data_IF_016369330430
#
_entry.id   IF_016369330430
#
_cell.length_a   1.000
_cell.length_b   1.000
_cell.length_c   1.000
_cell.angle_alpha   90.00
_cell.angle_beta   90.00
_cell.angle_gamma   90.00
#
_symmetry.space_group_name_H-M   'P 1'
#
loop_
_entity.id
_entity.type
_entity.pdbx_description
1 polymer ?
#
# COMPACT_ATOMS: atom_id res chain seq x y z
N UNK A 1 -13.12 0.84 -0.33
CA UNK A 1 -11.63 0.85 0.00
C UNK A 1 -11.10 -1.01 -0.55
N UNK A 2 -9.81 -0.52 -0.98
CA UNK A 2 -9.53 -1.61 -1.76
C UNK A 2 -8.19 -2.21 -0.50
N UNK A 3 -8.19 -2.97 -0.17
CA UNK A 3 -7.75 -4.29 0.22
C UNK A 3 -6.34 -5.52 -0.57
N UNK A 4 -5.15 -4.56 -0.84
CA UNK A 4 -4.04 -5.23 -1.35
C UNK A 4 -2.98 -5.85 -0.54
N UNK A 5 -2.85 -7.09 -0.69
CA UNK A 5 -2.17 -8.17 0.27
C UNK A 5 -0.81 -8.35 -0.30
N UNK A 6 -0.03 -8.18 1.25
CA UNK A 6 1.66 -7.83 0.60
C UNK A 6 2.68 -8.69 0.84
N UNK A 7 2.08 -9.81 0.86
CA UNK A 7 3.08 -10.68 1.42
C UNK A 7 3.54 -11.36 0.44
N UNK A 8 3.62 -11.21 -1.06
CA UNK A 8 4.02 -11.87 -2.29
C UNK A 8 5.88 -11.07 -2.21
N UNK A 9 6.61 -11.19 -1.37
CA UNK A 9 7.89 -10.24 -1.41
C UNK A 9 8.80 -11.56 -1.68
N UNK A 10 8.85 -11.19 -3.65
CA UNK A 10 9.56 -12.11 -4.39
C UNK A 10 11.14 -11.59 -4.02
N UNK A 11 11.61 -10.74 -3.68
CA UNK A 11 12.94 -10.39 -3.14
C UNK A 11 13.67 -10.96 -1.58
N UNK A 12 12.77 -11.89 -1.22
CA UNK A 12 13.05 -13.15 0.01
C UNK A 12 12.63 -14.33 -0.31
N UNK A 13 13.72 -14.85 0.80
CA UNK A 13 13.08 -16.35 0.57
C UNK A 13 11.81 -16.85 1.29
N UNK A 14 11.23 -17.61 1.02
CA UNK A 14 11.48 -18.69 0.03
C UNK A 14 11.01 -18.11 -1.48
N UNK A 15 10.44 -17.17 -1.47
CA UNK A 15 9.81 -17.03 -2.64
C UNK A 15 10.65 -16.48 -3.71
N UNK A 16 11.81 -15.66 -3.72
CA UNK A 16 13.24 -14.87 -4.06
C UNK A 16 13.60 -16.58 -4.69
N UNK A 17 13.76 -17.57 -4.18
CA UNK A 17 13.84 -18.67 -4.62
C UNK A 17 13.26 -19.48 -5.31
N UNK A 18 11.96 -19.97 -5.46
CA UNK A 18 11.37 -19.82 -6.27
C UNK A 18 11.11 -19.22 -7.79
N UNK A 19 10.89 -18.12 -7.37
CA UNK A 19 11.26 -17.42 -8.60
C UNK A 19 12.68 -17.82 -9.87
N UNK A 20 13.70 -17.73 -8.82
CA UNK A 20 15.14 -18.24 -9.45
C UNK A 20 15.29 -19.57 -10.08
N UNK A 21 14.27 -20.75 -9.48
CA UNK A 21 14.05 -21.57 -10.21
C UNK A 21 12.91 -21.98 -11.30
N UNK A 22 12.31 -20.56 -11.62
CA UNK A 22 11.01 -20.54 -12.39
C UNK A 22 9.47 -21.86 -11.83
N UNK A 23 9.55 -22.07 -10.22
CA UNK A 23 8.78 -22.63 -9.89
C UNK A 23 7.74 -21.66 -9.13
N UNK A 24 6.37 -21.51 -10.10
CA UNK A 24 5.15 -21.10 -9.61
C UNK A 24 4.37 -21.23 -8.45
N UNK A 25 4.36 -22.72 -8.33
CA UNK A 25 3.66 -23.44 -6.91
C UNK A 25 3.74 -22.61 -5.69
N UNK A 26 4.96 -22.20 -5.27
CA UNK A 26 4.84 -21.09 -3.85
C UNK A 26 4.09 -19.61 -4.22
N UNK A 27 4.59 -19.36 -5.18
CA UNK A 27 3.74 -18.00 -5.24
C UNK A 27 2.23 -18.15 -6.00
N UNK A 28 1.59 -19.21 -6.29
CA UNK A 28 0.31 -19.42 -6.05
C UNK A 28 0.01 -19.87 -4.97
N UNK A 29 0.37 -20.51 -4.22
CA UNK A 29 -0.25 -20.95 -2.48
C UNK A 29 -0.09 -19.62 -1.89
N UNK A 30 0.63 -18.61 -1.95
CA UNK A 30 1.08 -17.24 -1.26
C UNK A 30 -0.03 -16.44 -1.44
N UNK A 31 -0.52 -16.43 -2.95
CA UNK A 31 -1.10 -15.47 -3.87
C UNK A 31 -3.06 -15.68 -3.26
N UNK A 32 -2.91 -17.79 -3.43
CA UNK A 32 -4.29 -17.77 -2.86
C UNK A 32 -4.61 -17.55 -1.38
N UNK A 33 -4.00 -18.06 -0.55
CA UNK A 33 -3.93 -17.38 0.66
C UNK A 33 -4.16 -15.76 1.00
N UNK A 34 -3.53 -15.03 0.27
CA UNK A 34 -3.91 -13.89 0.67
C UNK A 34 -5.15 -13.26 0.07
N UNK A 35 -6.03 -13.78 -0.66
CA UNK A 35 -7.07 -14.05 -1.37
C UNK A 35 -8.34 -14.22 -0.42
N UNK A 36 -8.12 -15.77 0.23
CA UNK A 36 -8.88 -16.18 0.68
C UNK A 36 -9.00 -15.19 1.98
N UNK A 37 -8.38 -15.02 2.37
CA UNK A 37 -7.80 -13.82 3.72
C UNK A 37 -8.58 -12.52 3.44
N UNK A 38 -9.16 -12.11 1.88
CA UNK A 38 -9.78 -11.08 2.07
C UNK A 38 -9.16 -9.67 1.22
N UNK A 39 -7.73 -10.65 0.76
CA UNK A 39 -7.29 -9.57 -0.53
C UNK A 39 -8.44 -9.15 -2.17
N UNK A 40 -8.26 -8.04 -2.04
CA UNK A 40 -8.85 -7.69 -3.56
C UNK A 40 -7.28 -7.50 -4.56
N UNK A 41 -6.54 -7.28 -4.40
CA UNK A 41 -5.61 -6.87 -4.66
C UNK A 41 -4.15 -7.82 -4.58
N UNK A 42 -3.00 -7.67 -5.08
CA UNK A 42 -1.98 -8.38 -4.22
C UNK A 42 -0.58 -7.65 -5.00
N UNK A 43 0.33 -7.30 -4.02
CA UNK A 43 1.59 -6.29 -4.13
C UNK A 43 2.41 -7.20 -4.06
N UNK A 44 3.23 -7.42 -5.59
CA UNK A 44 4.22 -7.90 -5.74
C UNK A 44 5.50 -7.53 -5.84
N UNK A 45 6.24 -7.60 -4.84
CA UNK A 45 7.45 -6.89 -3.78
C UNK A 45 8.83 -7.88 -4.74
N UNK A 46 9.04 -6.51 -5.31
CA UNK A 46 10.31 -6.94 -5.76
C UNK A 46 11.39 -6.16 -5.37
N UNK A 47 11.42 -5.74 -4.41
CA UNK A 47 12.86 -4.77 -3.55
C UNK A 47 12.13 -3.91 -4.41
N UNK A 48 13.94 -2.66 -3.81
CA UNK A 48 13.99 -1.30 -3.89
C UNK A 48 15.39 -1.34 -4.74
N UNK A 49 16.24 -2.63 -4.39
CA UNK A 49 17.13 -2.19 -5.20
C UNK A 49 17.71 -3.05 -7.41
N UNK A 50 18.09 -2.35 -7.75
CA UNK A 50 18.37 -3.09 -8.80
C UNK A 50 19.28 -4.37 -8.19
N UNK A 51 19.43 -5.26 -9.45
CA UNK A 51 20.01 -7.02 -9.16
C UNK A 51 19.85 -7.61 -10.45
N UNK A 52 20.87 -8.10 -10.68
CA UNK A 52 21.11 -8.81 -12.29
C UNK A 52 19.84 -10.12 -12.30
N UNK A 53 19.53 -10.10 -13.67
CA UNK A 53 18.12 -10.96 -13.69
C UNK A 53 16.86 -10.56 -13.03
N UNK A 54 16.82 -9.36 -12.79
CA UNK A 54 15.78 -8.54 -11.86
C UNK A 54 14.44 -8.28 -12.88
N UNK A 55 14.62 -7.84 -14.37
CA UNK A 55 13.75 -7.62 -15.26
C UNK A 55 13.03 -8.81 -15.92
N UNK A 56 13.51 -9.87 -15.77
CA UNK A 56 13.08 -11.69 -16.33
C UNK A 56 12.44 -12.00 -15.02
N UNK A 57 13.07 -12.12 -14.26
CA UNK A 57 12.24 -12.47 -12.86
C UNK A 57 10.75 -11.86 -12.82
N UNK A 58 10.90 -10.50 -12.94
CA UNK A 58 9.47 -9.41 -12.64
C UNK A 58 8.92 -10.30 -13.82
N UNK A 59 9.16 -10.33 -14.90
CA UNK A 59 8.50 -10.43 -16.04
C UNK A 59 7.61 -11.73 -16.05
N UNK A 60 8.33 -13.00 -15.80
CA UNK A 60 8.42 -14.15 -15.43
C UNK A 60 7.16 -14.27 -14.38
N UNK A 61 7.36 -14.11 -13.26
CA UNK A 61 6.49 -13.81 -12.16
C UNK A 61 5.37 -13.19 -12.40
N UNK A 62 5.16 -12.05 -13.33
CA UNK A 62 4.21 -11.13 -13.28
C UNK A 62 2.98 -11.94 -14.39
N UNK A 63 4.12 -12.72 -15.54
CA UNK A 63 2.95 -13.53 -16.61
C UNK A 63 2.27 -14.91 -15.52
N UNK A 64 3.14 -15.21 -15.26
CA UNK A 64 2.53 -16.79 -14.41
C UNK A 64 1.46 -16.22 -13.25
N UNK A 65 1.97 -15.25 -12.71
CA UNK A 65 0.62 -14.71 -11.50
C UNK A 65 -0.54 -14.52 -12.65
N UNK A 66 -0.14 -13.38 -13.72
CA UNK A 66 -1.17 -13.39 -14.39
C UNK A 66 -2.51 -14.13 -14.77
N UNK A 67 -1.96 -15.43 -15.37
CA UNK A 67 -2.26 -16.68 -16.40
C UNK A 67 -2.95 -17.49 -15.06
N UNK A 68 -2.71 -17.55 -13.58
CA UNK A 68 -3.71 -17.86 -12.83
C UNK A 68 -4.69 -17.30 -12.26
N UNK A 69 -4.58 -15.93 -12.24
CA UNK A 69 -5.52 -14.64 -11.44
C UNK A 69 -5.46 -13.77 -12.67
N UNK A 70 -6.43 -13.75 -13.61
CA UNK A 70 -6.89 -12.97 -14.81
C UNK A 70 -7.28 -12.02 -14.41
N UNK A 71 -8.32 -11.61 -12.96
CA UNK A 71 -9.24 -10.32 -12.74
C UNK A 71 -8.52 -10.27 -11.93
N UNK A 72 -7.35 -10.49 -11.22
CA UNK A 72 -6.74 -9.51 -9.66
C UNK A 72 -6.12 -8.55 -10.49
N UNK A 73 -6.16 -7.15 -9.78
CA UNK A 73 -5.29 -6.26 -10.00
C UNK A 73 -4.00 -6.50 -9.15
N UNK A 74 -2.60 -6.73 -9.82
CA UNK A 74 -1.08 -6.92 -9.78
C UNK A 74 -0.78 -5.40 -9.36
N UNK A 75 -0.08 -5.02 -8.51
CA UNK A 75 0.70 -4.08 -7.79
C UNK A 75 2.29 -4.88 -8.21
N UNK A 76 2.42 -4.36 -9.08
CA UNK A 76 4.55 -4.42 -9.32
C UNK A 76 5.00 -3.65 -8.49
N UNK A 77 5.35 -3.99 -7.23
CA UNK A 77 6.52 -2.86 -6.12
C UNK A 77 7.58 -3.22 -6.75
N UNK A 78 8.48 -1.93 -7.24
CA UNK A 78 9.95 -2.16 -7.15
C UNK A 78 10.39 -1.13 -8.00
N UNK A 79 11.34 -0.73 -7.03
CA UNK A 79 12.76 0.31 -6.97
C UNK A 79 13.31 0.62 -8.64
N UNK A 80 12.98 -0.17 -8.84
CA UNK A 80 13.65 -0.37 -10.32
C UNK A 80 12.94 0.10 -11.60
N UNK A 81 12.50 1.42 -11.88
CA UNK A 81 11.55 2.19 -13.21
C UNK A 81 11.88 1.58 -14.55
N UNK A 82 13.06 1.03 -14.41
CA UNK A 82 12.95 0.91 -16.22
C UNK A 82 12.66 -0.77 -16.36
N UNK A 83 13.05 -1.52 -15.40
CA UNK A 83 12.41 -2.65 -15.09
C UNK A 83 11.09 -2.65 -15.22
N UNK A 84 10.20 -2.16 -14.71
CA UNK A 84 8.19 -1.85 -14.63
C UNK A 84 8.60 -1.48 -15.55
N UNK A 85 9.18 -0.46 -16.67
CA UNK A 85 8.51 0.15 -17.62
C UNK A 85 8.64 -0.97 -18.74
N UNK A 86 9.93 -1.91 -19.10
CA UNK A 86 10.12 -3.32 -19.69
C UNK A 86 9.07 -4.26 -19.68
N UNK A 87 8.34 -4.47 -18.23
CA UNK A 87 7.96 -5.84 -18.21
C UNK A 87 5.81 -5.26 -18.72
N UNK A 88 5.71 -4.04 -18.26
CA UNK A 88 4.68 -3.46 -18.53
C UNK A 88 3.79 -3.95 -19.65
N UNK A 89 4.45 -4.02 -21.03
CA UNK A 89 3.83 -4.40 -22.25
C UNK A 89 3.78 -5.66 -22.40
N UNK A 90 4.37 -7.03 -21.54
CA UNK A 90 4.45 -7.93 -21.85
C UNK A 90 3.55 -8.70 -20.73
N UNK A 91 3.05 -8.24 -19.82
CA UNK A 91 1.76 -8.79 -19.15
C UNK A 91 0.43 -8.18 -19.56
N UNK A 92 -0.64 -8.75 -19.44
CA UNK A 92 -1.71 -8.51 -19.51
C UNK A 92 -2.48 -7.51 -18.61
N UNK A 93 -3.63 -6.85 -18.33
CA UNK A 93 -4.09 -5.73 -17.19
C UNK A 93 -5.05 -7.01 -16.49
N UNK A 94 -5.84 -6.33 -14.79
CA UNK A 94 -5.17 -5.34 -14.38
C UNK A 94 -3.45 -5.09 -13.72
N UNK A 95 -2.70 -4.20 -14.12
CA UNK A 95 -1.75 -4.11 -13.65
C UNK A 95 -1.56 -2.50 -12.79
N UNK A 96 -0.61 -2.51 -11.73
CA UNK A 96 -0.90 -1.19 -11.16
C UNK A 96 0.92 -1.46 -10.88
N UNK A 97 1.49 -0.10 -11.16
CA UNK A 97 3.16 0.54 -11.22
C UNK A 97 2.79 1.18 -9.75
N UNK A 98 3.81 0.34 -8.83
CA UNK A 98 4.37 0.29 -7.12
C UNK A 98 5.86 0.69 -6.94
N UNK A 99 6.01 2.08 -7.32
CA UNK A 99 5.29 3.15 -6.96
C UNK A 99 6.23 3.93 -8.06
N UNK A 100 5.97 5.15 -8.79
CA UNK A 100 6.68 6.49 -9.39
C UNK A 100 6.98 7.23 -8.42
N UNK A 101 8.16 7.68 -8.13
CA UNK A 101 8.60 9.03 -7.24
C UNK A 101 8.35 10.61 -7.83
N UNK A 102 7.80 11.13 -7.29
CA UNK A 102 7.57 12.90 -7.35
C UNK A 102 8.86 13.60 -7.90
N UNK A 103 9.27 14.42 -8.59
CA UNK A 103 10.04 15.35 -8.13
C UNK A 103 11.18 15.01 -8.74
N UNK A 104 11.61 13.70 -9.41
CA UNK A 104 12.55 12.78 -10.17
C UNK A 104 12.85 13.63 -11.63
N UNK A 105 14.15 14.03 -12.05
CA UNK A 105 14.57 14.16 -13.09
C UNK A 105 14.90 13.41 -14.17
N UNK A 106 15.40 12.06 -14.15
CA UNK A 106 15.26 11.42 -14.77
C UNK A 106 14.37 10.94 -16.03
N UNK A 107 14.90 10.38 -16.95
CA UNK A 107 14.15 9.40 -17.97
C UNK A 107 13.52 8.35 -17.41
N UNK A 108 14.14 7.45 -16.76
CA UNK A 108 13.09 6.04 -16.23
C UNK A 108 11.50 6.81 -15.71
N UNK A 109 10.98 7.64 -14.86
CA UNK A 109 9.82 8.08 -14.94
C UNK A 109 9.21 8.43 -15.95
N UNK A 110 9.78 9.15 -16.78
CA UNK A 110 8.74 9.55 -18.40
C UNK A 110 9.05 8.30 -18.64
N UNK A 111 9.70 7.31 -19.11
CA UNK A 111 9.65 5.54 -19.79
C UNK A 111 8.23 5.32 -19.33
N UNK A 112 8.42 4.91 -18.04
CA UNK A 112 7.11 4.18 -17.00
C UNK A 112 5.88 4.79 -17.16
N UNK A 113 5.81 6.08 -17.14
CA UNK A 113 4.73 6.89 -17.46
C UNK A 113 3.79 6.57 -19.24
N UNK A 114 5.17 6.33 -19.88
CA UNK A 114 4.31 6.21 -21.27
C UNK A 114 4.13 4.93 -21.84
N UNK A 115 4.57 3.50 -21.03
CA UNK A 115 4.60 2.06 -20.60
C UNK A 115 3.14 2.01 -20.15
N UNK A 116 2.84 2.85 -18.84
CA UNK A 116 1.85 2.79 -18.06
C UNK A 116 0.21 3.31 -19.16
N UNK A 117 0.72 4.43 -19.77
CA UNK A 117 -0.45 5.06 -20.77
C UNK A 117 -1.01 3.96 -21.91
N UNK A 118 0.37 3.20 -22.19
CA UNK A 118 -0.10 2.12 -23.65
C UNK A 118 -0.64 1.38 -23.29
N UNK A 119 -0.40 0.32 -21.91
CA UNK A 119 -0.89 -0.72 -21.32
C UNK A 119 -2.11 -0.33 -20.07
N UNK A 120 -2.56 1.17 -20.19
CA UNK A 120 -3.47 1.05 -18.98
C UNK A 120 -3.52 0.98 -17.72
N UNK A 121 -2.27 0.65 -17.42
CA UNK A 121 -1.67 -0.05 -15.51
C UNK A 121 -2.18 1.86 -15.00
N UNK A 122 -2.67 1.17 -13.82
CA UNK A 122 -2.55 2.19 -12.74
C UNK A 122 -1.39 2.42 -12.38
N UNK A 123 -1.35 3.37 -11.68
CA UNK A 123 -0.18 3.99 -11.34
C UNK A 123 0.07 4.81 -9.74
N UNK A 124 0.91 3.98 -8.45
CA UNK A 124 0.88 4.62 -7.75
C UNK A 124 1.58 6.07 -7.78
N UNK A 125 1.41 7.01 -7.27
CA UNK A 125 2.68 8.32 -7.08
C UNK A 125 3.01 7.85 -5.70
N UNK A 126 4.62 8.41 -5.51
CA UNK A 126 4.92 8.80 -4.36
C UNK A 126 5.61 10.16 -4.19
N UNK A 127 4.83 10.82 -3.25
CA UNK A 127 5.62 12.00 -2.88
C UNK A 127 7.10 12.50 -3.04
N UNK A 128 7.71 10.97 -2.47
CA UNK A 128 9.35 10.92 -1.92
C UNK A 128 9.53 11.34 -0.39
N UNK A 129 10.63 10.32 0.32
CA UNK A 129 11.05 10.56 1.34
C UNK A 129 11.36 11.55 1.82
N UNK A 130 11.60 12.91 1.36
CA UNK A 130 12.48 14.19 2.21
C UNK A 130 11.69 14.43 3.48
N UNK A 131 12.63 14.49 4.64
CA UNK A 131 11.57 14.81 5.82
C UNK A 131 11.07 16.21 5.83
N UNK A 132 11.16 17.35 4.89
CA UNK A 132 10.90 18.05 4.52
C UNK A 132 9.11 18.36 4.03
N UNK A 133 9.05 16.95 4.04
CA UNK A 133 7.50 16.95 2.68
C UNK A 133 6.14 16.31 3.59
N UNK A 134 6.10 16.04 4.78
CA UNK A 134 5.68 15.91 5.81
C UNK A 134 4.09 17.12 6.27
N UNK A 135 4.30 18.01 5.52
CA UNK A 135 3.13 18.92 6.00
C UNK A 135 2.17 18.53 4.74
N UNK A 136 1.19 19.21 5.36
CA UNK A 136 -0.71 19.29 4.44
C UNK A 136 -0.17 20.00 2.87
N UNK A 137 1.10 20.72 3.02
CA UNK A 137 0.41 21.47 1.27
C UNK A 137 1.78 20.69 1.16
N UNK A 138 2.54 20.33 1.07
CA UNK A 138 3.36 18.78 0.87
C UNK A 138 2.44 17.99 -0.10
N UNK A 139 1.20 17.59 0.76
CA UNK A 139 1.01 16.36 0.01
C UNK A 139 -0.16 16.80 -1.18
N UNK A 140 -0.67 18.28 -0.69
CA UNK A 140 -1.61 18.56 -1.86
C UNK A 140 -0.70 19.14 -3.13
N UNK A 141 0.35 19.47 -3.14
CA UNK A 141 1.60 20.03 -4.06
C UNK A 141 1.68 18.51 -4.75
N UNK A 142 2.30 17.67 -3.81
CA UNK A 142 2.53 15.98 -4.53
C UNK A 142 1.21 15.71 -5.39
N UNK A 143 0.11 15.90 -4.71
CA UNK A 143 -1.19 15.34 -5.49
C UNK A 143 -1.33 16.09 -6.81
N UNK A 144 -1.65 17.37 -6.74
CA UNK A 144 -1.61 18.26 -7.71
C UNK A 144 -0.27 18.01 -9.13
N UNK A 145 0.83 18.06 -8.49
CA UNK A 145 1.79 17.13 -9.49
C UNK A 145 1.54 15.92 -10.17
N UNK A 146 1.31 15.13 -9.36
CA UNK A 146 0.75 13.52 -9.87
C UNK A 146 -0.40 13.74 -10.88
N UNK A 147 -1.49 14.53 -10.31
CA UNK A 147 -2.91 14.90 -11.43
C UNK A 147 -2.32 15.27 -12.85
N UNK A 148 -1.36 16.09 -12.19
CA UNK A 148 -0.92 16.94 -13.68
C UNK A 148 0.09 16.26 -14.31
N UNK A 149 0.71 15.67 -13.87
CA UNK A 149 1.73 14.32 -15.03
C UNK A 149 0.88 12.92 -15.33
N UNK A 150 -0.06 12.51 -14.56
CA UNK A 150 -1.45 11.97 -14.79
C UNK A 150 -1.59 12.18 -16.36
N UNK A 151 -2.34 13.37 -16.51
CA UNK A 151 -3.17 14.28 -17.53
C UNK A 151 -2.37 14.29 -18.70
N UNK A 152 -0.82 14.58 -18.38
CA UNK A 152 0.07 14.64 -19.61
C UNK A 152 0.74 13.43 -19.95
N UNK A 153 0.93 12.39 -19.66
CA UNK A 153 1.05 11.39 -19.81
C UNK A 153 -0.38 10.48 -20.71
N UNK A 154 -1.58 11.12 -20.60
CA UNK A 154 -2.74 10.35 -20.90
C UNK A 154 -3.34 8.85 -20.04
N UNK A 155 -2.71 8.92 -18.66
CA UNK A 155 -3.16 8.11 -17.99
C UNK A 155 -4.65 7.76 -17.78
N UNK A 156 -5.40 6.43 -17.87
CA UNK A 156 -6.49 6.19 -17.90
C UNK A 156 -6.36 5.18 -16.54
N UNK A 157 -5.61 3.90 -16.38
CA UNK A 157 -6.32 3.33 -15.39
C UNK A 157 -6.06 4.17 -13.81
N UNK A 158 -6.08 3.33 -12.93
CA UNK A 158 -6.62 3.93 -11.23
C UNK A 158 -4.97 4.61 -11.06
N UNK A 159 -5.35 5.48 -10.58
CA UNK A 159 -4.54 6.64 -10.05
C UNK A 159 -4.85 6.69 -8.56
N UNK A 160 -3.24 6.59 -7.43
CA UNK A 160 -3.12 6.07 -6.04
C UNK A 160 -1.96 7.41 -5.93
N UNK A 161 -2.16 7.89 -4.76
CA UNK A 161 -1.09 8.60 -3.76
C UNK A 161 -0.10 8.17 -2.61
N UNK A 162 0.85 7.52 -2.46
CA UNK A 162 1.32 6.96 -0.64
C UNK A 162 1.33 8.00 -0.15
N UNK A 163 0.55 7.95 0.61
CA UNK A 163 0.67 8.49 2.47
C UNK A 163 1.99 8.30 3.29
N UNK A 164 2.97 7.28 2.62
CA UNK A 164 4.24 7.31 3.24
C UNK A 164 4.05 6.50 4.70
N UNK A 165 3.61 5.46 5.37
CA UNK A 165 3.56 4.64 6.73
C UNK A 165 5.31 4.51 6.52
N UNK A 166 5.60 4.61 8.17
CA UNK A 166 6.79 4.91 8.52
C UNK A 166 7.09 3.93 9.58
N UNK A 167 8.67 2.93 10.05
CA UNK A 167 8.13 2.57 10.87
C UNK A 167 8.12 3.24 12.14
N UNK A 168 6.81 3.14 13.19
CA UNK A 168 6.12 3.71 14.15
C UNK A 168 7.32 3.35 15.21
N UNK A 169 8.23 2.22 15.62
CA UNK A 169 9.29 2.78 16.87
C UNK A 169 10.37 3.62 16.49
N UNK A 170 10.73 4.05 15.62
CA UNK A 170 11.98 4.71 15.24
C UNK A 170 11.41 6.28 14.37
N UNK A 171 10.17 6.69 13.92
CA UNK A 171 9.67 7.43 13.16
C UNK A 171 8.31 7.67 13.63
N UNK A 172 7.27 8.00 14.89
CA UNK A 172 6.22 7.86 15.44
C UNK A 172 5.55 9.13 14.78
N UNK A 173 6.09 10.28 14.77
CA UNK A 173 5.98 11.94 14.47
C UNK A 173 5.45 11.46 12.68
N UNK A 174 6.40 10.96 11.83
CA UNK A 174 6.08 10.33 10.35
C UNK A 174 4.93 9.60 10.06
N UNK A 175 4.84 8.69 11.30
CA UNK A 175 3.51 7.82 11.17
C UNK A 175 2.16 8.87 11.06
N UNK A 176 2.50 9.69 12.43
CA UNK A 176 1.09 10.85 12.36
C UNK A 176 1.53 11.57 10.90
N UNK A 177 2.05 12.13 10.26
CA UNK A 177 2.22 12.86 9.13
C UNK A 177 1.33 12.30 8.52
N UNK A 178 1.73 11.04 8.26
CA UNK A 178 1.02 9.85 7.20
C UNK A 178 -0.27 10.14 7.62
N UNK A 179 -0.91 9.92 8.49
CA UNK A 179 -2.31 9.92 8.86
C UNK A 179 -2.95 11.56 9.00
N UNK A 180 -2.13 12.20 9.05
CA UNK A 180 -2.17 13.55 8.54
C UNK A 180 -2.66 14.13 7.62
N UNK A 181 -1.77 13.63 6.16
CA UNK A 181 -1.95 13.20 5.00
C UNK A 181 -2.95 12.41 4.29
N UNK A 182 -3.52 11.78 5.25
CA UNK A 182 -5.19 10.95 4.35
C UNK A 182 -5.96 11.95 5.06
N UNK A 183 -6.04 12.67 6.18
CA UNK A 183 -7.15 13.66 6.52
C UNK A 183 -7.05 15.01 5.31
N UNK A 184 -6.24 15.37 5.35
CA UNK A 184 -5.64 16.68 4.17
C UNK A 184 -6.00 16.46 2.61
N UNK A 185 -6.27 15.10 1.98
CA UNK A 185 -6.33 14.70 1.35
C UNK A 185 -7.97 14.23 1.17
N UNK A 186 -8.68 13.78 2.17
CA UNK A 186 -10.08 13.31 2.29
C UNK A 186 -10.83 14.62 2.14
N UNK A 187 -10.37 15.75 2.90
CA UNK A 187 -11.13 17.14 3.34
C UNK A 187 -11.04 17.79 1.94
N UNK A 188 -10.27 17.22 0.53
CA UNK A 188 -10.50 18.14 -0.29
C UNK A 188 -11.74 17.47 -1.49
N UNK A 189 -11.90 16.28 -0.92
CA UNK A 189 -12.93 15.60 -1.68
C UNK A 189 -12.58 15.50 -3.37
N UNK A 190 -11.52 15.55 -3.68
CA UNK A 190 -10.66 14.97 -4.69
C UNK A 190 -10.57 13.44 -4.85
N UNK A 191 -11.31 13.46 -5.88
CA UNK A 191 -11.41 11.63 -6.25
C UNK A 191 -10.49 11.06 -7.19
N UNK A 192 -9.87 11.77 -8.05
CA UNK A 192 -8.73 11.44 -9.03
C UNK A 192 -7.50 10.77 -8.74
N UNK A 193 -7.13 11.19 -7.44
CA UNK A 193 -6.38 10.41 -6.92
C UNK A 193 -6.71 9.65 -5.90
N UNK A 194 -6.49 8.37 -5.49
CA UNK A 194 -7.24 7.52 -4.28
C UNK A 194 -5.81 7.57 -3.44
N UNK A 195 -6.41 7.66 -2.32
CA UNK A 195 -5.15 7.86 -0.83
C UNK A 195 -5.00 6.11 -0.48
N UNK A 196 -3.80 5.89 -1.16
CA UNK A 196 -3.03 4.74 -0.50
C UNK A 196 -1.99 4.76 0.87
N UNK A 197 -1.92 3.51 1.62
CA UNK A 197 -0.93 3.45 2.67
C UNK A 197 -0.46 2.00 2.47
N UNK A 198 0.68 1.72 3.01
CA UNK A 198 1.67 0.45 3.58
C UNK A 198 1.26 0.24 4.76
N UNK A 199 0.28 -0.83 5.27
CA UNK A 199 -0.13 -1.13 6.49
C UNK A 199 1.37 -1.05 7.18
N UNK A 200 1.53 -2.28 6.55
CA UNK A 200 2.70 -3.05 7.12
C UNK A 200 4.13 -2.62 7.27
N UNK A 201 4.07 -1.00 6.97
CA UNK A 201 5.55 -0.29 7.40
C UNK A 201 5.65 -0.40 8.65
N UNK A 202 4.46 0.36 9.60
CA UNK A 202 4.13 0.99 10.70
C UNK A 202 5.01 0.07 11.70
N UNK A 203 5.42 -1.65 11.46
CA UNK A 203 5.61 -2.51 12.64
C UNK A 203 6.68 -2.72 11.84
N UNK A 204 7.65 -2.38 10.95
CA UNK A 204 8.86 -2.87 11.26
C UNK A 204 10.09 -2.57 11.66
N UNK A 205 10.76 -3.30 12.44
CA UNK A 205 11.67 -3.50 13.14
C UNK A 205 10.96 -3.63 14.87
N UNK A 206 9.47 -3.49 15.05
CA UNK A 206 8.96 -3.77 16.27
C UNK A 206 9.25 -5.52 16.84
N UNK A 207 8.74 -5.71 18.50
CA UNK A 207 8.39 -6.79 18.58
C UNK A 207 7.29 -7.67 18.37
N UNK A 208 7.19 -8.62 18.31
CA UNK A 208 6.29 -9.74 17.87
C UNK A 208 4.83 -9.20 18.71
N UNK A 209 5.06 -8.65 20.37
CA UNK A 209 3.90 -8.35 20.81
C UNK A 209 3.68 -7.14 20.62
N UNK A 210 4.26 -6.06 19.71
CA UNK A 210 3.89 -4.80 19.21
C UNK A 210 3.36 -4.58 18.42
N UNK A 211 3.90 -5.49 17.48
CA UNK A 211 3.50 -5.35 16.15
C UNK A 211 1.92 -5.78 15.64
N UNK A 212 1.49 -6.77 16.18
CA UNK A 212 0.00 -7.24 16.28
C UNK A 212 -0.96 -5.75 16.47
N UNK A 213 -0.30 -4.75 17.56
CA UNK A 213 -0.69 -3.83 18.38
C UNK A 213 -0.97 -2.34 17.19
N UNK A 214 0.61 -2.48 17.08
CA UNK A 214 0.60 -1.72 15.91
C UNK A 214 0.16 -1.37 14.86
N UNK A 215 -0.13 -2.58 13.77
CA UNK A 215 -1.09 -2.73 12.89
C UNK A 215 -2.46 -2.81 13.13
N UNK A 216 -2.99 -2.75 13.79
CA UNK A 216 -4.09 -2.74 14.56
C UNK A 216 -4.73 -1.01 14.35
N UNK A 217 -4.26 -0.83 14.93
CA UNK A 217 -3.61 0.78 15.57
C UNK A 217 -4.20 2.02 14.14
N UNK A 218 -3.00 1.53 13.72
CA UNK A 218 -2.60 2.13 12.47
C UNK A 218 -3.67 2.17 11.51
N UNK A 219 -3.89 0.65 11.21
CA UNK A 219 -5.05 0.49 9.91
C UNK A 219 -6.24 1.10 10.27
N UNK A 220 -6.79 0.94 11.19
CA UNK A 220 -8.12 1.53 11.87
C UNK A 220 -7.76 3.17 11.69
N UNK A 221 -7.00 3.33 11.86
CA UNK A 221 -6.83 5.09 12.24
C UNK A 221 -6.75 5.50 10.77
N UNK A 222 -5.66 4.88 9.83
CA UNK A 222 -5.84 5.07 8.28
C UNK A 222 -7.38 4.84 7.73
N UNK A 223 -8.15 3.75 7.99
CA UNK A 223 -9.19 4.04 7.72
C UNK A 223 -9.91 5.24 7.83
N UNK A 224 -10.03 5.11 9.38
CA UNK A 224 -10.72 6.42 9.73
C UNK A 224 -10.75 7.85 8.96
N UNK A 225 -9.12 8.24 8.46
CA UNK A 225 -8.33 9.37 8.36
C UNK A 225 -8.79 9.30 6.64
N UNK A 226 -9.55 8.37 5.95
CA UNK A 226 -9.32 8.28 4.70
C UNK A 226 -8.97 7.59 3.33
N UNK A 227 -7.78 6.47 4.16
CA UNK A 227 -7.11 6.05 3.39
C UNK A 227 -8.68 4.72 2.39
N UNK A 228 -8.33 5.10 0.91
CA UNK A 228 -8.63 4.16 -0.01
C UNK A 228 -8.77 2.87 -0.51
N UNK A 229 -7.21 2.91 -0.38
CA UNK A 229 -6.09 1.63 -0.55
C UNK A 229 -5.57 1.36 0.59
N UNK A 230 -5.34 0.23 1.09
CA UNK A 230 -4.28 -0.65 2.03
C UNK A 230 -3.43 -1.27 1.69
N UNK A 231 -2.36 -1.54 1.32
CA UNK A 231 -1.54 -2.76 1.25
C UNK A 231 -1.31 -3.02 2.73
N UNK A 232 -2.26 -4.21 2.83
CA UNK A 232 -1.70 -4.82 4.52
C UNK A 232 -1.53 -6.45 4.36
N UNK A 233 -1.18 -7.01 5.69
CA UNK A 233 -1.43 -7.95 6.11
C UNK A 233 -2.51 -8.77 6.13
N UNK A 234 -3.24 -9.18 4.87
CA UNK A 234 -4.46 -9.75 5.22
C UNK A 234 -4.65 -11.45 5.94
N UNK A 235 -3.76 -11.86 6.10
CA UNK A 235 -3.81 -12.96 6.96
C UNK A 235 -3.96 -12.71 8.26
N UNK A 236 -3.61 -11.58 8.94
CA UNK A 236 -3.94 -10.92 10.39
C UNK A 236 -5.06 -10.63 10.59
N UNK A 237 -5.59 -11.72 10.92
CA UNK A 237 -7.55 -11.86 11.08
C UNK A 237 -8.00 -10.42 11.82
N UNK A 238 -7.29 -10.15 12.94
CA UNK A 238 -7.64 -8.73 13.12
C UNK A 238 -7.72 -7.30 12.90
N UNK A 239 -6.79 -7.31 11.97
CA UNK A 239 -6.50 -6.60 11.58
C UNK A 239 -8.00 -6.33 10.25
N UNK A 240 -7.70 -7.67 9.82
CA UNK A 240 -8.65 -7.52 8.80
C UNK A 240 -10.56 -7.59 9.61
N UNK A 241 -10.70 -8.16 10.42
CA UNK A 241 -11.54 -8.09 10.96
C UNK A 241 -12.26 -6.75 11.31
N UNK A 242 -11.23 -5.33 12.05
CA UNK A 242 -11.52 -3.99 12.43
C UNK A 242 -11.54 -3.25 10.68
N UNK A 243 -11.19 -3.78 9.81
CA UNK A 243 -11.38 -2.84 8.54
C UNK A 243 -12.68 -3.27 8.13
N UNK A 244 -13.15 -4.55 8.09
CA UNK A 244 -14.24 -4.93 7.42
C UNK A 244 -15.41 -4.47 8.44
N UNK A 245 -15.72 -4.24 9.88
CA UNK A 245 -16.48 -3.05 10.76
C UNK A 245 -16.46 -1.86 10.41
N UNK A 246 -15.39 -1.08 9.64
CA UNK A 246 -15.19 -0.15 9.62
C UNK A 246 -15.70 0.65 8.38
N UNK A 247 -15.87 -0.70 7.45
CA UNK A 247 -16.18 -0.17 5.82
C UNK A 247 -17.11 -0.99 4.94
N UNK A 248 -18.12 -1.58 6.03
CA UNK A 248 -18.99 -2.12 5.77
C UNK A 248 -20.54 -1.81 6.73
N UNK A 249 -21.86 -2.81 6.15
CA UNK A 249 -22.67 -2.61 7.49
C UNK A 249 -22.95 -3.48 8.05
N UNK A 250 -22.05 -4.36 8.20
CA UNK A 250 -21.51 -5.05 9.74
C UNK A 250 -21.32 -4.65 11.08
N UNK A 251 -22.46 -4.91 11.71
CA UNK A 251 -22.05 -4.62 13.03
C UNK A 251 -20.90 -4.78 13.98
N UNK A 252 -20.40 -4.28 15.09
CA UNK A 252 -19.40 -4.42 15.82
C UNK A 252 -19.61 -5.50 17.00
N UNK A 253 -19.00 -6.63 16.90
CA UNK A 253 -19.38 -7.68 18.10
C UNK A 253 -18.27 -7.27 19.59
N UNK A 254 -17.19 -7.07 18.94
CA UNK A 254 -16.08 -6.76 20.02
C UNK A 254 -16.00 -5.29 20.64
N UNK A 255 -15.52 -5.10 21.40
CA UNK A 255 -15.15 -3.51 22.40
C UNK A 255 -13.87 -3.26 21.33
N UNK A 256 -13.01 -3.85 21.08
CA UNK A 256 -12.02 -3.25 19.78
C UNK A 256 -12.16 -2.46 18.43
N UNK A 257 -13.36 -3.65 17.76
CA UNK A 257 -14.39 -3.13 16.80
C UNK A 257 -15.58 -2.16 17.25
N UNK A 258 -15.99 -2.07 18.41
CA UNK A 258 -16.88 -0.76 18.41
C UNK A 258 -16.14 0.30 18.83
N UNK A 259 -14.90 0.41 19.16
CA UNK A 259 -13.73 1.55 19.51
C UNK A 259 -13.60 1.74 17.98
N UNK A 260 -12.88 1.28 17.07
CA UNK A 260 -12.54 1.04 15.19
C UNK A 260 -14.10 1.69 14.90
N UNK A 261 -14.98 1.31 15.14
CA UNK A 261 -16.15 2.00 14.42
C UNK A 261 -16.12 3.44 14.76
N UNK A 262 -16.31 3.86 16.42
CA UNK A 262 -16.23 4.99 16.62
C UNK A 262 -15.22 5.86 16.45
N UNK A 263 -13.91 5.32 16.11
CA UNK A 263 -13.43 6.77 15.08
C UNK A 263 -13.47 7.12 13.78
N UNK A 264 -14.19 6.15 13.40
CA UNK A 264 -14.97 7.18 12.14
C UNK A 264 -15.88 8.48 12.51
N UNK A 265 -16.40 8.64 13.43
CA UNK A 265 -16.54 9.88 14.45
C UNK A 265 -15.92 10.89 14.84
N UNK A 266 -15.82 12.00 14.67
CA UNK A 266 -15.02 13.13 15.55
C UNK A 266 -14.30 12.76 16.84
N UNK A 267 -15.17 12.47 17.66
CA UNK A 267 -15.74 11.99 18.89
C UNK A 267 -14.81 10.99 19.54
N UNK A 268 -14.68 9.84 18.36
CA UNK A 268 -13.86 8.35 18.48
C UNK A 268 -12.42 8.70 18.57
N UNK A 269 -11.59 9.77 17.61
CA UNK A 269 -10.25 10.26 17.21
C UNK A 269 -9.72 10.16 18.50
N UNK A 270 -10.26 10.43 19.51
CA UNK A 270 -9.30 11.05 21.10
C UNK A 270 -9.24 9.85 21.95
N UNK A 271 -9.82 8.83 21.65
CA UNK A 271 -10.05 7.64 22.67
C UNK A 271 -9.20 6.69 22.51
N UNK A 272 -8.20 6.47 23.58
CA UNK A 272 -7.45 4.70 22.98
C UNK A 272 -8.50 3.71 23.08
N UNK A 273 -7.59 2.49 21.95
CA UNK A 273 -8.40 1.54 22.17
C UNK A 273 -8.65 0.93 23.36
N UNK A 274 -9.64 -0.29 23.25
CA UNK A 274 -9.58 -1.15 24.96
C UNK A 274 -8.86 -2.34 24.63
N UNK A 275 -8.06 -2.35 25.90
CA UNK A 275 -7.30 -3.90 26.01
C UNK A 275 -6.04 -3.60 26.63
N UNK A 276 -4.85 -4.10 26.52
CA UNK A 276 -3.58 -4.01 26.89
C UNK A 276 -2.74 -2.79 26.69
N UNK A 277 -1.88 -3.40 27.54
CA UNK A 277 -0.27 -2.25 27.74
C UNK A 277 -0.07 -2.02 25.86
N UNK A 278 0.03 -2.98 24.88
CA UNK A 278 0.53 -3.01 24.00
C UNK A 278 -0.05 -2.19 22.87
N UNK A 279 -1.31 -2.36 22.98
CA UNK A 279 -1.97 -1.40 21.99
C UNK A 279 -2.48 0.43 22.66
N UNK A 280 -2.46 0.09 24.13
CA UNK A 280 -2.46 1.77 24.57
C UNK A 280 -0.99 2.50 24.39
N UNK A 281 0.20 1.74 24.04
CA UNK A 281 1.28 2.07 23.54
C UNK A 281 1.59 2.59 22.06
N UNK A 282 0.85 1.44 21.29
CA UNK A 282 0.79 1.71 19.75
C UNK A 282 -0.04 3.22 19.46
N UNK A 283 -1.36 3.19 20.65
CA UNK A 283 -1.96 4.22 20.33
C UNK A 283 -1.79 5.83 20.46
N UNK A 284 -0.25 5.98 21.81
CA UNK A 284 0.30 6.92 22.30
C UNK A 284 1.22 7.26 21.06
N UNK A 285 2.11 6.26 20.22
CA UNK A 285 2.92 6.76 19.03
C UNK A 285 2.34 6.94 17.86
N UNK A 286 1.12 6.87 17.61
CA UNK A 286 -0.09 7.01 16.52
C UNK A 286 -1.04 7.92 16.49
N UNK A 287 -1.40 8.34 18.10
CA UNK A 287 -2.65 9.31 18.13
C UNK A 287 -2.10 10.57 17.64
N UNK A 288 -2.85 11.89 17.05
CA UNK A 288 -2.82 12.87 16.39
C UNK A 288 -2.22 13.71 17.84
#
# INVERSE_FOLDING_TARGET
>A
MLRIGQSLECWRAPLADAVARRDSLPLFARARRQLVAGAEALDVNFGARPRPGLTEDMRWTAIELRAALPDVPLFLDCGDLDALASVLPAVASPLVVNALPLGSTADAPRRLLEAAAVTQAGVVFSPGASAESDTPDAILSASEAAAMLAGRAGLRGPLYIDCLAYPAASHPARCRGSLAWLRTLRATGDTRLLPLVAVGNVAHGASDADRAALLLVYAASAVAAGAQALIVPVEEVSVMSLIDVMTTVRGPATALERWARALMDEAGARTPPPGGRELRTAWELLAP
#
